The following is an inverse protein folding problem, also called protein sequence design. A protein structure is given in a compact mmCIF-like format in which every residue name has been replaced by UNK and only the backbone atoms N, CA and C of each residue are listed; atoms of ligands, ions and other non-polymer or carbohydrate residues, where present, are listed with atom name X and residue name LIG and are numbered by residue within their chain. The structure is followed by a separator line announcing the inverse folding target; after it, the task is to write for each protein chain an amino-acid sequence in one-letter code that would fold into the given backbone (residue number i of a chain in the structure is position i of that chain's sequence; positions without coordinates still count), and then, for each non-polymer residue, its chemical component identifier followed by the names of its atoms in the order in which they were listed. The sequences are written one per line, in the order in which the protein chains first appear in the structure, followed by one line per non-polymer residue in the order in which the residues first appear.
data_IF_413648973188
#
_entry.id   IF_413648973188
#
_cell.length_a   1.000
_cell.length_b   1.000
_cell.length_c   1.000
_cell.angle_alpha   90.00
_cell.angle_beta   90.00
_cell.angle_gamma   90.00
#
_symmetry.space_group_name_H-M   'P 1'
#
loop_
_entity.id
_entity.type
_entity.pdbx_description
1 polymer ?
#
# COMPACT_ATOMS: atom_id res chain seq x y z
N UNK A 1 10.23 -14.53 15.73
CA UNK A 1 10.36 -16.03 15.99
C UNK A 1 10.52 -16.79 15.26
N UNK A 2 8.77 -16.49 14.45
CA UNK A 2 9.00 -17.85 13.22
C UNK A 2 10.34 -17.78 11.99
N UNK A 3 10.58 -16.35 11.55
CA UNK A 3 11.22 -16.25 10.71
C UNK A 3 12.59 -16.19 11.33
N UNK A 4 12.77 -15.66 12.01
CA UNK A 4 14.35 -15.97 12.95
C UNK A 4 14.71 -17.83 12.54
N UNK A 5 13.67 -18.75 13.39
CA UNK A 5 13.91 -19.93 13.56
C UNK A 5 14.16 -20.85 11.95
N UNK A 6 13.49 -19.98 10.78
CA UNK A 6 13.71 -20.52 9.47
C UNK A 6 14.43 -20.37 9.15
N UNK A 7 15.66 -18.94 9.45
CA UNK A 7 16.76 -18.14 9.10
C UNK A 7 18.11 -19.24 9.64
N UNK A 8 17.59 -19.36 11.30
CA UNK A 8 19.03 -20.08 11.83
C UNK A 8 19.08 -21.24 11.09
N UNK A 9 17.86 -22.06 10.81
CA UNK A 9 17.82 -23.48 9.69
C UNK A 9 18.34 -23.36 8.62
N UNK A 10 18.91 -22.45 7.75
CA UNK A 10 19.55 -22.02 6.56
C UNK A 10 18.02 -22.39 5.47
N UNK A 11 17.22 -21.83 6.11
CA UNK A 11 16.08 -21.91 4.96
C UNK A 11 15.73 -20.76 4.41
N UNK A 12 15.69 -20.26 3.30
CA UNK A 12 15.48 -19.02 2.64
C UNK A 12 14.12 -18.42 3.03
N UNK A 13 13.88 -17.44 3.25
CA UNK A 13 12.40 -16.94 3.38
C UNK A 13 12.20 -15.86 2.66
N UNK A 14 11.35 -15.86 1.85
CA UNK A 14 10.93 -14.75 0.73
C UNK A 14 9.18 -14.51 1.00
N UNK A 15 8.78 -13.14 1.05
CA UNK A 15 7.24 -12.37 1.06
C UNK A 15 7.16 -12.59 -0.32
N UNK A 16 5.56 -12.52 -0.70
CA UNK A 16 4.94 -12.46 -1.96
C UNK A 16 3.77 -11.56 -0.57
N UNK A 17 3.64 -10.70 -1.84
CA UNK A 17 2.16 -9.62 -2.28
C UNK A 17 2.43 -8.53 -0.86
N UNK A 18 2.70 -8.50 0.08
CA UNK A 18 2.72 -7.73 1.63
C UNK A 18 4.11 -8.21 2.21
N UNK A 19 4.35 -7.19 2.50
CA UNK A 19 5.92 -7.06 2.59
C UNK A 19 6.02 -7.11 4.19
N UNK A 20 6.86 -7.80 5.15
CA UNK A 20 7.18 -8.08 6.46
C UNK A 20 8.43 -8.30 6.91
N UNK A 21 8.72 -8.17 8.77
CA UNK A 21 9.71 -8.74 8.98
C UNK A 21 11.26 -7.99 8.06
N UNK A 22 11.43 -6.51 7.43
CA UNK A 22 12.65 -6.28 7.08
C UNK A 22 13.77 -6.75 7.83
N UNK A 23 14.69 -6.91 7.09
CA UNK A 23 16.28 -7.26 7.52
C UNK A 23 16.77 -9.02 8.10
N UNK A 24 15.42 -9.77 8.06
CA UNK A 24 15.30 -11.07 8.31
C UNK A 24 15.52 -11.87 6.97
N UNK A 25 14.39 -11.42 6.56
CA UNK A 25 14.28 -12.03 5.03
C UNK A 25 15.18 -11.87 3.76
N UNK A 26 15.03 -13.03 3.06
CA UNK A 26 16.01 -12.27 1.45
C UNK A 26 15.44 -11.93 0.75
N UNK A 27 14.22 -11.71 0.84
CA UNK A 27 13.52 -11.01 -0.04
C UNK A 27 11.85 -10.51 -0.19
N UNK A 28 11.52 -9.59 -1.14
CA UNK A 28 9.88 -10.00 -1.08
C UNK A 28 9.63 -9.87 -2.74
N UNK A 29 8.19 -10.56 -3.24
CA UNK A 29 8.07 -10.61 -4.58
C UNK A 29 6.66 -10.26 -4.49
N UNK A 30 6.87 -9.25 -5.52
CA UNK A 30 5.53 -8.50 -5.67
C UNK A 30 5.43 -7.04 -6.33
N UNK A 31 4.39 -6.16 -6.38
CA UNK A 31 4.36 -5.02 -6.53
C UNK A 31 4.53 -4.25 -5.34
N UNK A 32 5.80 -2.76 -6.28
CA UNK A 32 5.67 -1.56 -5.26
C UNK A 32 4.95 -1.21 -5.19
N UNK A 33 4.32 -1.42 -3.84
CA UNK A 33 2.79 -1.13 -3.55
C UNK A 33 2.57 0.62 -3.64
N UNK A 34 3.85 1.11 -3.13
CA UNK A 34 3.72 2.78 -3.18
C UNK A 34 3.73 3.30 -4.83
N UNK A 35 4.04 2.50 -5.92
CA UNK A 35 3.39 2.74 -7.45
C UNK A 35 2.49 2.90 -7.27
N UNK A 36 1.71 1.41 -6.77
CA UNK A 36 0.34 1.18 -6.98
C UNK A 36 -0.13 1.74 -6.13
N UNK A 37 -0.25 2.73 -5.22
CA UNK A 37 -1.12 3.43 -4.69
C UNK A 37 -1.07 4.87 -5.52
N UNK A 38 0.30 5.31 -6.06
CA UNK A 38 0.02 6.55 -7.65
C UNK A 38 -0.52 6.08 -8.44
N UNK A 39 -0.62 4.90 -8.98
CA UNK A 39 -1.13 4.37 -10.44
C UNK A 39 -2.34 4.60 -9.79
N UNK A 40 -3.43 4.20 -9.09
CA UNK A 40 -4.70 4.49 -8.38
C UNK A 40 -4.97 6.02 -8.93
N UNK A 41 -4.30 6.89 -8.09
CA UNK A 41 -4.46 8.08 -7.91
C UNK A 41 -4.58 8.62 -9.10
N UNK A 42 -3.28 8.48 -9.98
CA UNK A 42 -3.00 9.08 -11.09
C UNK A 42 -4.00 8.89 -12.40
N UNK A 43 -5.06 7.48 -12.41
CA UNK A 43 -5.84 7.01 -12.89
C UNK A 43 -7.08 7.92 -12.47
N UNK A 44 -7.24 8.39 -11.12
CA UNK A 44 -8.74 9.43 -10.88
C UNK A 44 -8.21 10.51 -11.16
N UNK A 45 -7.35 11.32 -11.33
CA UNK A 45 -6.92 12.25 -11.47
C UNK A 45 -7.11 12.76 -12.94
N UNK A 46 -6.78 11.62 -13.82
CA UNK A 46 -6.70 11.31 -15.63
C UNK A 46 -8.14 11.37 -16.04
N UNK A 47 -8.88 10.52 -15.41
CA UNK A 47 -10.35 10.25 -15.81
C UNK A 47 -11.33 11.23 -15.27
N UNK A 48 -11.20 12.03 -14.09
CA UNK A 48 -12.00 12.78 -13.81
C UNK A 48 -12.45 14.18 -14.46
N UNK A 49 -13.52 14.69 -14.88
CA UNK A 49 -13.61 15.67 -15.86
C UNK A 49 -13.54 17.33 -14.68
N UNK A 50 -13.21 16.83 -13.76
CA UNK A 50 -13.06 18.13 -13.05
C UNK A 50 -12.15 17.70 -11.35
N UNK A 51 -11.15 18.63 -10.83
CA UNK A 51 -11.32 17.93 -9.37
C UNK A 51 -12.71 18.18 -8.40
N UNK A 52 -12.19 17.04 -7.56
CA UNK A 52 -13.51 16.62 -6.53
C UNK A 52 -12.52 16.17 -5.26
N UNK A 53 -13.95 15.51 -4.20
CA UNK A 53 -13.81 14.67 -3.22
C UNK A 53 -13.72 12.99 -3.46
N UNK A 54 -12.19 12.59 -2.81
CA UNK A 54 -11.47 11.43 -3.30
C UNK A 54 -11.52 10.30 -2.07
N UNK A 55 -12.26 9.32 -2.04
CA UNK A 55 -12.31 8.56 -0.86
C UNK A 55 -11.62 7.02 -0.77
N UNK A 56 -10.67 7.03 0.10
CA UNK A 56 -10.00 5.48 -0.03
C UNK A 56 -10.72 4.57 0.46
N UNK A 57 -10.53 3.20 0.40
CA UNK A 57 -11.04 2.29 1.03
C UNK A 57 -10.00 1.44 1.48
N UNK A 58 -9.65 0.87 2.34
CA UNK A 58 -8.95 -0.36 2.73
C UNK A 58 -9.51 -1.42 3.60
N UNK A 59 -8.34 -2.66 3.27
CA UNK A 59 -9.01 -3.56 3.99
C UNK A 59 -8.56 -3.48 5.48
N UNK A 60 -7.41 -3.41 5.85
CA UNK A 60 -6.86 -3.07 6.84
C UNK A 60 -5.35 -2.34 7.06
N UNK A 61 -4.75 -1.60 8.24
CA UNK A 61 -3.67 -0.79 8.68
C UNK A 61 -2.84 -2.04 8.49
N UNK A 62 -3.02 -2.80 8.99
CA UNK A 62 -2.15 -4.15 9.99
C UNK A 62 -1.34 -4.63 8.25
N UNK A 63 -1.84 -4.41 7.41
CA UNK A 63 -1.03 -5.12 5.92
C UNK A 63 -0.13 -4.15 5.29
N UNK A 64 1.15 -4.08 5.47
CA UNK A 64 2.71 -3.18 4.95
C UNK A 64 1.85 -2.68 3.59
N UNK A 65 1.60 -3.81 2.82
CA UNK A 65 1.28 -3.54 1.30
C UNK A 65 0.01 -2.43 1.08
N UNK A 66 -1.12 -2.58 1.80
CA UNK A 66 -2.38 -1.74 2.41
C UNK A 66 -1.55 -0.07 2.27
N UNK A 67 -1.15 0.32 3.47
CA UNK A 67 -0.19 1.52 4.19
C UNK A 67 0.48 2.24 3.07
N UNK A 68 1.64 0.78 2.43
CA UNK A 68 2.55 1.76 1.16
C UNK A 68 1.52 2.21 -0.56
N UNK A 69 0.26 1.50 -0.38
CA UNK A 69 -0.42 1.97 -1.04
C UNK A 69 -1.14 3.72 -1.17
N UNK A 70 -1.69 3.34 0.16
CA UNK A 70 -2.79 4.60 0.46
C UNK A 70 -1.11 5.62 0.76
N UNK A 71 0.34 5.71 1.47
CA UNK A 71 1.38 6.36 1.58
C UNK A 71 1.23 7.27 0.12
N UNK A 72 1.39 6.21 -0.96
CA UNK A 72 1.55 6.23 -2.54
C UNK A 72 0.33 7.16 -3.11
N UNK A 73 -1.16 6.34 -2.95
CA UNK A 73 -1.97 7.52 -3.46
C UNK A 73 -2.11 8.76 -2.37
N UNK A 74 -2.22 9.50 -1.77
CA UNK A 74 -1.97 10.56 -1.16
C UNK A 74 -0.66 11.50 -1.35
N UNK A 75 0.03 10.65 -1.57
CA UNK A 75 1.71 11.59 -2.05
C UNK A 75 1.02 12.12 -3.41
N UNK A 76 0.60 11.18 -4.06
CA UNK A 76 0.25 11.78 -5.72
C UNK A 76 -0.71 12.79 -5.67
N UNK A 77 -2.24 12.90 -5.50
CA UNK A 77 -2.55 13.78 -5.27
C UNK A 77 -1.94 15.72 -4.46
N UNK A 78 -0.79 15.11 -3.39
CA UNK A 78 -0.33 16.66 -2.76
C UNK A 78 1.01 17.13 -3.91
N UNK A 79 1.28 15.90 -5.09
CA UNK A 79 2.34 16.31 -5.64
C UNK A 79 1.95 16.76 -7.02
N UNK A 80 1.01 16.45 -7.51
CA UNK A 80 0.12 16.87 -9.13
C UNK A 80 -0.72 16.79 -9.60
N UNK A 81 -1.87 16.33 -8.23
CA UNK A 81 -3.43 16.90 -8.18
C UNK A 81 -3.87 17.76 -7.15
N UNK A 82 -3.11 18.83 -6.29
CA UNK A 82 -3.45 19.17 -5.46
C UNK A 82 -4.87 20.07 -5.09
N UNK A 83 -5.70 20.35 -6.60
CA UNK A 83 -6.97 20.84 -6.16
C UNK A 83 -8.17 19.10 -5.70
N UNK A 84 -7.72 18.23 -5.82
CA UNK A 84 -8.86 17.34 -5.02
C UNK A 84 -8.04 17.28 -3.83
N UNK A 85 -9.80 17.03 -3.19
CA UNK A 85 -9.52 16.26 -1.59
C UNK A 85 -9.90 15.38 -1.42
N UNK A 86 -8.81 14.31 -1.11
CA UNK A 86 -8.71 13.11 -0.37
C UNK A 86 -9.09 13.46 0.86
N UNK A 87 -10.39 12.50 1.15
CA UNK A 87 -10.80 12.23 2.13
C UNK A 87 -9.55 11.47 3.36
N UNK A 88 -10.75 11.15 4.39
CA UNK A 88 -9.76 9.78 5.64
C UNK A 88 -10.14 8.74 4.89
N UNK A 89 -9.29 8.12 5.01
CA UNK A 89 -9.07 6.54 4.63
C UNK A 89 -10.09 5.94 5.99
N UNK A 90 -11.02 5.06 5.04
CA UNK A 90 -11.86 4.36 5.72
C UNK A 90 -11.58 3.06 5.55
N UNK A 91 -11.28 2.22 6.72
CA UNK A 91 -11.03 0.78 7.04
C UNK A 91 -12.42 -0.07 6.42
N UNK A 92 -12.79 -0.56 5.47
CA UNK A 92 -13.32 -1.88 5.31
C UNK A 92 -13.24 -2.85 6.45
N UNK A 93 -14.30 -2.69 7.60
CA UNK A 93 -14.44 -4.01 8.64
C UNK A 93 -14.98 -5.20 7.30
N UNK A 94 -13.98 -6.08 7.03
CA UNK A 94 -14.56 -7.45 7.23
C UNK A 94 -15.11 -7.88 8.52
N UNK A 95 -16.67 -7.52 8.73
CA UNK A 95 -17.34 -8.36 9.80
C UNK A 95 -16.93 -10.08 9.32
N UNK A 96 -16.12 -10.16 10.35
CA UNK A 96 -16.38 -11.30 10.92
C UNK A 96 -17.39 -12.19 11.63
#
# INVERSE_FOLDING_TARGET
AVVETLKARGQPVFWLLSDFAAGIREGNVGLDNRKGGRSAAWMIAKAARKPGKVALFVGSHRFHGHELREIGFRSFFRERAPDFTVMETLVNLEAN
#
